data_IF_844635384410
#
_entry.id   IF_844635384410
#
_cell.length_a   1.000
_cell.length_b   1.000
_cell.length_c   1.000
_cell.angle_alpha   90.00
_cell.angle_beta   90.00
_cell.angle_gamma   90.00
#
_symmetry.space_group_name_H-M   'P 1'
#
loop_
_entity.id
_entity.type
_entity.pdbx_description
1 polymer ?
#
# COMPACT_ATOMS: atom_id res chain seq x y z
N UNK A 1 -22.21 -16.98 -0.15
CA UNK A 1 -22.72 -15.79 0.35
C UNK A 1 -21.41 -15.04 0.33
N UNK A 2 -21.74 -13.89 -0.30
CA UNK A 2 -20.66 -12.52 -0.57
C UNK A 2 -19.69 -12.48 0.63
N UNK A 3 -18.55 -12.97 0.32
CA UNK A 3 -17.45 -12.48 1.60
C UNK A 3 -17.21 -11.16 1.74
N UNK A 4 -17.45 -10.79 2.92
CA UNK A 4 -17.24 -9.44 3.39
C UNK A 4 -16.43 -8.71 3.25
N UNK A 5 -15.88 -7.53 1.83
CA UNK A 5 -14.50 -7.27 2.20
C UNK A 5 -14.30 -6.34 3.12
N UNK A 6 -13.03 -6.36 3.69
CA UNK A 6 -12.23 -6.20 4.84
C UNK A 6 -12.05 -4.54 4.12
N UNK A 7 -12.47 -3.77 5.44
CA UNK A 7 -12.11 -1.94 4.94
C UNK A 7 -10.82 -2.46 5.24
N UNK A 8 -9.69 -1.07 4.35
CA UNK A 8 -8.84 -1.19 4.14
C UNK A 8 -7.56 -1.13 5.92
N UNK A 9 -7.77 -0.85 6.95
CA UNK A 9 -7.52 -1.08 7.74
C UNK A 9 -7.05 -2.65 8.63
N UNK A 10 -8.43 -3.07 8.69
CA UNK A 10 -7.96 -4.69 9.02
C UNK A 10 -7.56 -5.19 7.74
N UNK A 11 -7.59 -5.43 6.51
CA UNK A 11 -6.80 -5.65 5.22
C UNK A 11 -5.07 -5.37 5.25
N UNK A 12 -4.88 -4.53 5.55
CA UNK A 12 -3.77 -4.24 5.60
C UNK A 12 -2.74 -4.44 6.61
N UNK A 13 -3.38 -4.40 7.78
CA UNK A 13 -2.81 -5.37 9.12
C UNK A 13 -2.59 -6.97 8.59
N UNK A 14 -3.75 -7.69 7.85
CA UNK A 14 -3.35 -8.99 7.43
C UNK A 14 -2.41 -8.74 6.17
N UNK A 15 -2.23 -8.16 5.42
CA UNK A 15 -1.12 -8.07 4.10
C UNK A 15 0.35 -7.58 5.04
N UNK A 16 0.61 -6.58 6.13
CA UNK A 16 1.49 -6.67 6.87
C UNK A 16 1.67 -8.05 7.49
N UNK A 17 0.62 -9.15 8.04
CA UNK A 17 1.28 -9.68 8.81
C UNK A 17 1.97 -11.01 7.92
N UNK A 18 1.32 -11.03 6.94
CA UNK A 18 1.37 -12.11 6.05
C UNK A 18 2.63 -11.87 5.19
N UNK A 19 3.29 -10.85 5.21
CA UNK A 19 4.44 -10.64 4.40
C UNK A 19 5.06 -10.73 2.95
N UNK A 20 4.05 -11.06 2.71
CA UNK A 20 3.65 -11.32 0.99
C UNK A 20 3.53 -10.73 -0.18
N UNK A 21 3.65 -9.40 0.75
CA UNK A 21 3.60 -8.13 -0.13
C UNK A 21 4.76 -7.16 -0.45
N UNK A 22 5.87 -6.92 -1.63
CA UNK A 22 7.19 -7.01 -1.84
C UNK A 22 6.67 -5.21 -1.21
N UNK A 23 7.80 -4.32 -0.37
CA UNK A 23 7.55 -3.18 -0.45
C UNK A 23 6.53 -2.57 1.38
N UNK A 24 5.66 -3.89 1.49
CA UNK A 24 5.08 -3.32 2.55
C UNK A 24 5.54 -4.53 3.65
N UNK A 25 5.93 -3.46 4.83
CA UNK A 25 6.36 -4.05 6.23
C UNK A 25 6.32 -3.38 7.34
N UNK A 26 6.23 -4.72 8.62
CA UNK A 26 6.51 -4.02 9.99
C UNK A 26 8.33 -3.67 9.96
N UNK A 27 7.91 -1.91 10.74
CA UNK A 27 9.36 -1.31 10.69
C UNK A 27 8.99 -1.54 12.27
N UNK A 28 7.80 -1.59 13.53
CA UNK A 28 8.21 -2.05 14.88
C UNK A 28 6.88 -2.37 14.81
N UNK A 29 6.32 -3.46 14.87
CA UNK A 29 5.21 -4.69 15.43
C UNK A 29 4.52 -4.09 16.41
N UNK A 30 5.22 -3.83 17.69
CA UNK A 30 5.13 -3.69 18.84
C UNK A 30 4.15 -2.38 18.99
N UNK A 31 4.40 -1.21 18.40
CA UNK A 31 4.08 -0.17 18.25
C UNK A 31 3.11 0.09 16.91
N UNK A 32 3.12 -1.06 16.12
CA UNK A 32 1.95 -0.27 14.73
C UNK A 32 2.41 0.49 14.24
N UNK A 33 4.07 0.03 13.67
CA UNK A 33 4.59 1.29 13.17
C UNK A 33 4.99 0.49 11.47
N UNK A 34 4.67 0.73 10.84
CA UNK A 34 4.98 0.14 9.61
C UNK A 34 5.83 0.89 8.00
N UNK A 35 6.14 0.24 6.90
CA UNK A 35 6.41 1.34 5.65
C UNK A 35 5.67 0.96 4.68
N UNK A 36 5.54 1.40 3.73
CA UNK A 36 5.38 1.51 2.38
C UNK A 36 6.14 2.06 1.45
N UNK A 37 6.74 1.09 0.40
CA UNK A 37 7.05 1.66 -1.14
C UNK A 37 6.15 2.31 -1.92
N UNK A 38 7.25 4.11 -1.97
CA UNK A 38 5.90 4.69 -2.48
C UNK A 38 7.32 5.79 -3.78
N UNK A 39 8.22 4.76 -4.48
CA UNK A 39 9.03 5.10 -5.43
C UNK A 39 7.54 5.89 -7.22
N UNK A 40 8.41 6.71 -7.31
CA UNK A 40 8.02 7.55 -8.31
C UNK A 40 7.73 6.60 -9.88
N UNK A 41 6.28 6.84 -10.40
CA UNK A 41 6.28 5.98 -11.62
C UNK A 41 7.54 6.33 -12.90
N UNK A 42 7.90 7.82 -12.32
CA UNK A 42 8.81 8.20 -13.92
C UNK A 42 10.24 7.96 -13.27
N UNK A 43 10.63 7.16 -11.73
CA UNK A 43 11.84 7.09 -11.67
C UNK A 43 12.76 5.78 -12.69
N UNK A 44 13.46 5.76 -13.42
CA UNK A 44 14.60 4.75 -13.68
C UNK A 44 14.19 3.36 -13.25
N UNK A 45 14.27 2.50 -13.46
CA UNK A 45 14.30 1.19 -13.29
C UNK A 45 12.44 0.99 -12.15
N UNK A 46 11.42 1.43 -12.19
CA UNK A 46 9.92 1.72 -11.70
C UNK A 46 9.75 0.35 -12.57
N UNK A 47 9.26 -0.83 -11.45
CA UNK A 47 8.72 -1.78 -12.21
C UNK A 47 7.23 -2.29 -11.76
N UNK A 48 5.81 -2.72 -12.20
CA UNK A 48 4.29 -2.46 -12.03
C UNK A 48 4.54 -3.77 -10.48
N UNK A 49 5.29 -4.45 -11.18
CA UNK A 49 5.28 -5.44 -10.32
C UNK A 49 6.28 -6.01 -9.06
N UNK A 50 6.55 -4.51 -8.90
CA UNK A 50 7.38 -4.61 -7.60
C UNK A 50 7.13 -3.43 -6.96
N UNK A 51 6.64 -2.24 -7.72
CA UNK A 51 6.79 -1.21 -7.08
C UNK A 51 5.30 -0.17 -6.57
N UNK A 52 4.08 -1.65 -7.40
CA UNK A 52 2.57 -1.28 -7.33
C UNK A 52 2.11 -2.31 -6.36
N UNK A 53 2.60 -3.27 -5.95
CA UNK A 53 1.99 -4.84 -5.45
C UNK A 53 0.60 -5.00 -4.41
N UNK A 54 1.41 -3.52 -3.49
CA UNK A 54 0.15 -2.84 -2.43
C UNK A 54 -1.03 -2.50 -3.13
N UNK A 55 -0.46 -1.22 -4.03
CA UNK A 55 -1.65 -0.69 -4.88
C UNK A 55 -3.10 -1.59 -5.53
N UNK A 56 -1.89 -2.50 -6.34
CA UNK A 56 -2.94 -3.23 -7.48
C UNK A 56 -3.36 -4.38 -6.51
N UNK A 57 -3.11 -5.25 -5.07
CA UNK A 57 -3.18 -6.19 -4.12
C UNK A 57 -4.82 -5.10 -3.27
N UNK A 58 -4.67 -3.83 -3.12
CA UNK A 58 -5.78 -3.05 -2.76
C UNK A 58 -7.23 -3.19 -3.50
N UNK A 59 -6.95 -2.64 -4.94
CA UNK A 59 -7.18 -2.92 -6.51
C UNK A 59 -8.17 -4.31 -6.80
N UNK A 60 -7.80 -5.25 -6.57
CA UNK A 60 -8.34 -6.32 -6.66
C UNK A 60 -9.16 -6.90 -5.36
N UNK A 61 -8.56 -6.56 -4.38
CA UNK A 61 -9.41 -6.99 -3.19
C UNK A 61 -10.84 -5.95 -3.35
N UNK A 62 -10.81 -4.90 -3.74
CA UNK A 62 -11.87 -3.88 -3.65
C UNK A 62 -12.85 -3.76 -4.97
N UNK A 63 -11.96 -5.17 -5.66
CA UNK A 63 -13.16 -5.39 -7.14
C UNK A 63 -12.68 -3.62 -7.76
N UNK A 64 -12.31 -2.94 -7.60
CA UNK A 64 -11.74 -2.05 -8.98
C UNK A 64 -11.09 -2.35 -9.85
N UNK A 65 -10.07 -3.49 -9.89
CA UNK A 65 -9.07 -4.18 -11.25
C UNK A 65 -9.47 -5.23 -10.77
N UNK A 66 -9.94 -5.80 -12.00
CA UNK A 66 -10.07 -7.62 -12.05
C UNK A 66 -8.68 -8.11 -12.96
N UNK A 67 -7.84 -8.75 -12.38
CA UNK A 67 -6.73 -9.24 -12.84
C UNK A 67 -7.16 -10.30 -14.73
N UNK A 68 -6.72 -10.14 -15.79
CA UNK A 68 -6.81 -10.50 -16.87
C UNK A 68 -8.13 -10.26 -17.45
N UNK A 69 -8.88 -9.34 -16.91
CA UNK A 69 -9.54 -8.63 -17.46
C UNK A 69 -9.41 -7.30 -17.70
N UNK A 70 -9.00 -5.94 -16.86
CA UNK A 70 -9.13 -5.17 -16.92
C UNK A 70 -7.30 -4.61 -17.22
N UNK A 71 -7.27 -3.56 -17.81
CA UNK A 71 -6.10 -2.93 -18.15
C UNK A 71 -5.18 -2.57 -17.09
N UNK A 72 -3.93 -2.85 -16.66
CA UNK A 72 -3.66 -1.85 -15.67
C UNK A 72 -3.38 -0.74 -15.39
N UNK A 73 -3.75 0.20 -14.08
CA UNK A 73 -3.47 1.61 -13.82
C UNK A 73 -2.98 1.79 -12.61
N UNK A 74 -1.73 1.60 -12.59
CA UNK A 74 -0.98 2.00 -11.57
C UNK A 74 -1.16 3.17 -10.66
N UNK A 75 -1.47 4.62 -11.47
CA UNK A 75 -1.44 5.75 -11.34
C UNK A 75 -2.67 5.90 -9.99
N UNK A 76 -4.39 5.15 -10.99
CA UNK A 76 -5.18 5.07 -10.49
C UNK A 76 -5.30 4.18 -8.88
N UNK A 77 -4.87 3.39 -8.79
CA UNK A 77 -4.62 2.05 -7.73
C UNK A 77 -3.94 3.01 -6.43
N UNK A 78 -2.73 3.54 -7.00
CA UNK A 78 -1.76 4.65 -6.12
C UNK A 78 -2.86 5.60 -5.06
N UNK A 79 -3.66 6.34 -6.21
CA UNK A 79 -4.52 7.52 -6.18
C UNK A 79 -5.46 6.87 -5.21
N UNK A 80 -6.05 5.87 -5.52
CA UNK A 80 -7.41 5.61 -4.52
C UNK A 80 -6.62 5.03 -3.13
N UNK A 81 -5.52 4.22 -3.19
CA UNK A 81 -5.05 3.98 -1.92
C UNK A 81 -4.67 4.75 -1.11
N UNK A 82 -4.11 6.02 -1.48
CA UNK A 82 -3.79 7.02 -0.60
C UNK A 82 -5.29 7.99 -0.34
N UNK A 83 -6.40 7.75 -0.57
CA UNK A 83 -7.37 8.45 -0.38
C UNK A 83 -7.74 7.41 0.94
N UNK A 84 -7.84 6.44 0.25
CA UNK A 84 -8.39 5.37 1.63
C UNK A 84 -7.61 5.69 3.01
N UNK A 85 -6.23 5.93 2.77
CA UNK A 85 -5.21 5.89 3.80
C UNK A 85 -5.29 6.83 4.58
N UNK A 86 -5.41 7.52 3.50
CA UNK A 86 -6.00 9.03 4.28
C UNK A 86 -7.05 9.37 5.54
N UNK A 87 -8.11 8.21 4.89
CA UNK A 87 -9.58 8.82 5.40
C UNK A 87 -9.58 8.13 6.85
N UNK A 88 -8.33 7.12 7.22
CA UNK A 88 -8.43 6.17 8.04
C UNK A 88 -8.14 6.94 9.33
N UNK A 89 -8.78 7.30 10.38
CA UNK A 89 -7.96 8.55 11.71
C UNK A 89 -7.07 7.76 12.78
N UNK A 90 -6.95 6.57 12.85
CA UNK A 90 -6.22 5.56 13.39
C UNK A 90 -4.82 5.51 12.38
N UNK A 91 -4.67 6.29 11.04
CA UNK A 91 -3.45 6.16 10.69
C UNK A 91 -2.62 7.25 10.43
N UNK A 92 -1.68 7.14 11.01
CA UNK A 92 -0.87 8.65 10.79
C UNK A 92 0.57 8.02 9.78
N UNK A 93 0.46 9.17 8.99
CA UNK A 93 1.97 9.33 7.96
C UNK A 93 3.45 9.90 9.61
N UNK A 94 4.72 9.33 9.62
CA UNK A 94 5.85 9.45 10.55
C UNK A 94 6.74 10.39 9.90
N UNK A 95 6.52 11.47 9.10
CA UNK A 95 7.44 11.84 7.67
C UNK A 95 9.11 11.86 8.55
N UNK A 96 9.18 12.42 9.41
CA UNK A 96 10.68 12.09 10.10
C UNK A 96 11.40 10.80 9.83
N UNK A 97 10.59 10.05 9.61
CA UNK A 97 10.90 8.42 9.74
C UNK A 97 11.16 8.04 7.89
N UNK A 98 10.78 8.86 6.83
CA UNK A 98 10.80 8.36 5.58
C UNK A 98 11.32 8.95 4.72
N UNK A 99 11.89 8.02 3.51
CA UNK A 99 12.57 8.63 2.42
C UNK A 99 11.58 8.83 1.07
N UNK A 100 11.74 10.28 0.76
CA UNK A 100 11.07 10.30 0.04
C UNK A 100 11.39 10.50 -1.52
N UNK A 101 12.76 10.51 -1.56
CA UNK A 101 13.59 10.28 -2.73
C UNK A 101 14.31 9.20 -2.97
N UNK A 102 14.54 9.37 -4.41
CA UNK A 102 15.71 8.15 -4.86
C UNK A 102 14.91 6.70 -5.48
N UNK A 103 15.36 5.69 -5.53
CA UNK A 103 14.99 4.19 -6.00
C UNK A 103 14.43 3.03 -4.56
N UNK A 104 14.62 3.69 -3.57
CA UNK A 104 14.01 3.27 -2.54
C UNK A 104 13.25 4.03 -1.74
N UNK A 105 12.74 4.98 -1.91
CA UNK A 105 11.73 5.85 -1.83
C UNK A 105 10.45 5.07 -0.65
N UNK A 106 10.41 5.61 0.23
CA UNK A 106 9.17 5.11 1.10
C UNK A 106 8.64 6.03 2.13
N UNK A 107 7.43 5.66 2.47
CA UNK A 107 6.39 6.16 3.53
C UNK A 107 6.66 5.18 4.70
N UNK A 108 6.10 6.10 5.96
CA UNK A 108 6.25 5.12 7.55
C UNK A 108 5.33 5.84 7.74
N UNK A 109 4.12 4.74 8.47
CA UNK A 109 2.69 4.62 8.92
C UNK A 109 2.85 4.18 10.33
N UNK A 110 2.02 4.77 11.55
CA UNK A 110 1.28 4.34 12.45
C UNK A 110 0.50 4.18 12.99
N UNK A 111 -0.19 2.67 13.10
CA UNK A 111 -1.60 2.65 13.20
C UNK A 111 -1.84 2.71 15.06
N UNK A 112 -3.27 3.70 14.94
CA UNK A 112 -3.04 3.75 17.00
C UNK A 112 -4.16 2.91 17.05
#
# INVERSE_FOLDING_TARGET
MPVEKLRLRPWLESMLDSGKIPGVTWVERRNKVFKVSWKHASRHGWELDKDACIFRAWAVHTGRFRQGLDKPDPRRWKANFRCALNALPDIKELPGRAVTRGNNAYKVYQML
#
